data_IF_564422264197
#
_entry.id   IF_564422264197
#
_cell.length_a   1.000
_cell.length_b   1.000
_cell.length_c   1.000
_cell.angle_alpha   90.00
_cell.angle_beta   90.00
_cell.angle_gamma   90.00
#
_symmetry.space_group_name_H-M   'P 1'
#
loop_
_entity.id
_entity.type
_entity.pdbx_description
1 polymer ?
#
# COMPACT_ATOMS: atom_id res chain seq x y z
N UNK A 1 -14.57 -13.01 -11.30
CA UNK A 1 -15.01 -11.35 -11.60
C UNK A 1 -14.86 -11.08 -13.02
N UNK A 2 -15.37 -10.25 -13.29
CA UNK A 2 -15.80 -9.94 -15.05
C UNK A 2 -15.19 -8.36 -14.97
N UNK A 3 -14.75 -7.87 -16.30
CA UNK A 3 -14.72 -6.97 -16.53
C UNK A 3 -15.35 -5.32 -15.80
N UNK A 4 -16.94 -5.74 -15.78
CA UNK A 4 -17.50 -4.88 -15.19
C UNK A 4 -17.40 -4.61 -13.66
N UNK A 5 -17.82 -5.52 -13.16
CA UNK A 5 -17.08 -5.78 -11.56
C UNK A 5 -15.68 -4.81 -11.63
N UNK A 6 -14.64 -5.16 -12.65
CA UNK A 6 -13.33 -4.54 -12.47
C UNK A 6 -13.59 -3.11 -12.53
N UNK A 7 -14.41 -2.31 -13.65
CA UNK A 7 -15.02 -1.36 -13.92
C UNK A 7 -15.14 -0.17 -12.89
N UNK A 8 -16.34 -1.23 -12.04
CA UNK A 8 -17.01 -0.52 -10.92
C UNK A 8 -15.98 -0.63 -9.34
N UNK A 9 -15.03 -1.17 -9.26
CA UNK A 9 -14.01 -1.00 -8.21
C UNK A 9 -12.85 -0.28 -8.14
N UNK A 10 -12.51 0.16 -9.77
CA UNK A 10 -11.57 0.92 -10.52
C UNK A 10 -12.65 2.17 -10.15
N UNK A 11 -13.91 2.50 -10.58
CA UNK A 11 -14.28 3.98 -10.30
C UNK A 11 -15.33 4.29 -9.03
N UNK A 12 -15.85 3.00 -8.24
CA UNK A 12 -16.55 3.53 -7.16
C UNK A 12 -15.61 3.37 -5.93
N UNK A 13 -14.88 2.21 -5.83
CA UNK A 13 -14.27 1.53 -4.67
C UNK A 13 -13.09 2.41 -3.71
N UNK A 14 -13.33 2.64 -2.47
CA UNK A 14 -12.26 3.29 -1.84
C UNK A 14 -10.69 2.99 -2.50
N UNK A 15 -9.86 3.79 -2.27
CA UNK A 15 -8.51 3.40 -2.39
C UNK A 15 -7.60 1.74 -2.21
N UNK A 16 -8.40 1.47 -0.75
CA UNK A 16 -8.17 0.26 0.39
C UNK A 16 -9.04 -0.70 -0.51
N UNK A 17 -10.03 -0.64 -0.93
CA UNK A 17 -10.91 -1.37 -1.03
C UNK A 17 -10.17 -1.79 -2.93
N UNK A 18 -9.78 -0.94 -3.57
CA UNK A 18 -9.28 -1.50 -4.76
C UNK A 18 -8.07 -2.26 -4.73
N UNK A 19 -7.34 -1.86 -4.01
CA UNK A 19 -5.65 -2.61 -3.68
C UNK A 19 -6.21 -3.73 -2.78
N UNK A 20 -6.76 -4.24 -2.16
CA UNK A 20 -7.45 -5.16 -1.50
C UNK A 20 -8.20 -6.40 -2.40
N UNK A 21 -9.12 -5.67 -3.14
CA UNK A 21 -9.61 -6.55 -4.14
C UNK A 21 -8.57 -7.04 -5.19
N UNK A 22 -7.55 -6.20 -5.55
CA UNK A 22 -6.69 -6.28 -7.02
C UNK A 22 -5.52 -7.58 -6.05
N UNK A 23 -5.11 -7.60 -5.24
CA UNK A 23 -4.11 -8.59 -4.12
C UNK A 23 -5.04 -9.51 -4.26
N UNK A 24 -6.53 -9.92 -4.00
CA UNK A 24 -7.11 -10.65 -4.15
C UNK A 24 -7.33 -11.53 -5.65
N UNK A 25 -7.73 -10.36 -6.50
CA UNK A 25 -7.88 -11.73 -7.95
C UNK A 25 -6.57 -11.74 -8.48
N UNK A 26 -5.35 -11.14 -8.16
CA UNK A 26 -4.38 -12.02 -8.73
C UNK A 26 -3.13 -12.76 -7.78
N UNK A 27 -4.00 -13.10 -6.76
CA UNK A 27 -3.92 -14.31 -5.92
C UNK A 27 -2.84 -13.84 -4.95
N UNK A 28 -1.87 -12.28 -5.01
CA UNK A 28 -0.78 -11.47 -4.54
C UNK A 28 -1.02 -12.40 -2.71
N UNK A 29 -2.71 -12.76 -2.38
CA UNK A 29 -2.74 -12.57 -1.20
C UNK A 29 -3.10 -14.06 -0.85
N UNK A 30 -3.46 -15.23 -1.92
CA UNK A 30 -4.19 -16.10 -1.54
C UNK A 30 -3.89 -17.47 -2.57
N UNK A 31 -2.51 -17.46 -3.24
CA UNK A 31 -1.90 -18.16 -4.01
C UNK A 31 -2.74 -19.36 -5.45
N UNK A 32 -3.96 -19.21 -5.13
CA UNK A 32 -4.78 -19.12 -6.44
C UNK A 32 -5.68 -18.13 -7.22
N UNK A 33 -4.88 -18.04 -8.29
CA UNK A 33 -5.65 -17.13 -8.95
C UNK A 33 -5.62 -17.06 -10.42
N UNK A 34 -6.29 -17.30 -11.14
CA UNK A 34 -6.72 -17.65 -12.62
C UNK A 34 -6.22 -15.77 -13.28
N UNK A 35 -4.79 -15.22 -13.04
CA UNK A 35 -4.26 -14.20 -13.14
C UNK A 35 -4.10 -13.64 -14.88
N UNK A 36 -4.24 -14.81 -15.53
CA UNK A 36 -4.84 -14.88 -16.88
C UNK A 36 -6.19 -14.44 -17.51
N UNK A 37 -7.23 -15.30 -16.96
CA UNK A 37 -8.82 -14.80 -16.91
C UNK A 37 -9.31 -13.25 -16.81
N UNK A 38 -8.23 -12.68 -15.34
CA UNK A 38 -8.20 -11.55 -14.58
C UNK A 38 -7.74 -10.43 -15.79
N UNK A 39 -6.62 -10.83 -16.58
CA UNK A 39 -5.86 -9.69 -17.20
C UNK A 39 -6.59 -9.70 -18.36
N UNK A 40 -7.32 -11.03 -19.06
CA UNK A 40 -7.65 -10.64 -20.32
C UNK A 40 -9.22 -9.36 -19.97
N UNK A 41 -10.01 -10.02 -18.93
CA UNK A 41 -11.12 -8.98 -18.70
C UNK A 41 -10.45 -7.47 -18.47
N UNK A 42 -9.69 -7.07 -18.00
CA UNK A 42 -8.77 -6.21 -18.09
C UNK A 42 -8.74 -5.26 -19.42
N UNK A 43 -8.55 -6.34 -20.18
CA UNK A 43 -8.28 -5.96 -21.73
C UNK A 43 -9.78 -5.37 -22.20
N UNK A 44 -10.47 -5.85 -21.77
CA UNK A 44 -11.78 -5.19 -22.03
C UNK A 44 -12.36 -3.75 -21.70
N UNK A 45 -11.80 -3.00 -20.69
CA UNK A 45 -11.85 -1.91 -20.07
C UNK A 45 -11.95 -0.90 -20.97
N UNK A 46 -12.50 0.19 -21.17
CA UNK A 46 -12.28 1.20 -21.62
C UNK A 46 -10.67 1.84 -21.51
N UNK A 47 -10.64 2.57 -22.39
CA UNK A 47 -8.93 3.26 -22.24
C UNK A 47 -9.08 4.46 -21.39
N UNK A 48 -10.58 5.58 -20.94
CA UNK A 48 -10.73 6.13 -19.91
C UNK A 48 -10.70 5.14 -18.41
N UNK A 49 -11.08 4.24 -18.61
CA UNK A 49 -11.20 3.68 -17.14
C UNK A 49 -10.21 3.16 -16.81
N UNK A 50 -8.86 2.61 -18.00
CA UNK A 50 -7.98 2.20 -17.57
C UNK A 50 -7.27 3.52 -17.31
N UNK A 51 -7.08 4.47 -17.87
CA UNK A 51 -6.35 5.98 -17.69
C UNK A 51 -6.67 6.20 -15.89
N UNK A 52 -7.88 6.27 -15.90
CA UNK A 52 -8.26 6.86 -14.55
C UNK A 52 -7.60 5.95 -13.14
N UNK A 53 -7.86 4.73 -13.63
CA UNK A 53 -7.52 3.66 -12.69
C UNK A 53 -5.69 3.42 -12.27
N UNK A 54 -5.19 4.23 -13.36
CA UNK A 54 -3.74 4.76 -13.28
C UNK A 54 -3.43 6.02 -12.24
N UNK A 55 -4.27 6.96 -12.74
CA UNK A 55 -4.43 8.10 -11.79
C UNK A 55 -4.62 7.59 -10.24
N UNK A 56 -5.73 7.01 -9.98
CA UNK A 56 -5.42 6.27 -8.29
C UNK A 56 -4.70 5.86 -8.33
N UNK A 57 -3.84 4.55 -9.00
CA UNK A 57 -2.60 3.73 -8.24
C UNK A 57 -1.52 5.06 -8.22
N UNK A 58 -1.67 5.74 -8.50
CA UNK A 58 -0.26 6.96 -8.75
C UNK A 58 -0.70 7.90 -7.27
N UNK A 59 -1.98 8.29 -6.82
CA UNK A 59 -2.32 8.97 -5.86
C UNK A 59 -2.11 8.29 -4.73
N UNK A 60 -2.47 6.51 -4.41
CA UNK A 60 -1.79 5.98 -3.43
C UNK A 60 -1.06 5.35 -3.26
N UNK A 61 0.28 5.35 -4.32
CA UNK A 61 1.24 5.47 -4.26
C UNK A 61 2.35 6.60 -3.30
N UNK A 62 1.81 7.29 -3.66
CA UNK A 62 2.29 8.89 -3.32
C UNK A 62 2.23 9.37 -2.10
N UNK A 63 0.62 9.09 -1.73
CA UNK A 63 0.15 8.77 -0.41
C UNK A 63 0.38 7.76 0.65
N UNK A 64 0.95 7.07 0.17
CA UNK A 64 1.43 5.90 1.13
C UNK A 64 3.33 5.60 1.16
N UNK A 65 4.27 7.05 0.51
CA UNK A 65 5.22 6.76 0.51
C UNK A 65 5.87 7.51 1.93
N UNK A 66 6.08 6.80 3.00
CA UNK A 66 6.22 7.31 4.27
C UNK A 66 7.88 7.31 4.25
N UNK A 67 8.97 7.74 3.19
CA UNK A 67 10.34 7.78 3.06
C UNK A 67 10.58 8.85 3.49
N UNK A 68 9.75 10.04 3.29
CA UNK A 68 9.33 11.64 3.67
C UNK A 68 9.42 11.85 5.24
N UNK A 69 9.07 10.58 6.06
CA UNK A 69 8.49 10.79 7.52
C UNK A 69 9.76 10.21 7.98
N UNK A 70 10.71 8.94 7.65
CA UNK A 70 11.51 7.83 8.26
C UNK A 70 12.54 9.16 8.94
N UNK A 71 13.50 10.22 8.67
CA UNK A 71 14.28 11.02 8.92
C UNK A 71 13.88 11.15 10.47
N UNK A 72 11.96 12.31 10.51
CA UNK A 72 11.75 12.52 11.74
C UNK A 72 11.47 11.43 12.98
N UNK A 73 10.94 10.38 12.82
CA UNK A 73 10.70 9.12 13.19
C UNK A 73 11.95 8.68 14.13
N UNK A 74 13.14 8.45 13.05
CA UNK A 74 14.41 8.34 13.72
C UNK A 74 14.92 9.20 15.09
N UNK A 75 14.95 10.17 14.55
CA UNK A 75 14.81 11.72 15.20
C UNK A 75 13.90 11.51 16.82
N UNK A 76 12.47 11.21 16.41
CA UNK A 76 12.17 10.87 17.94
C UNK A 76 12.56 10.23 19.00
N UNK A 77 13.14 8.57 18.34
CA UNK A 77 13.58 7.32 18.68
C UNK A 77 14.58 8.16 19.28
N UNK A 78 15.82 8.02 18.67
CA UNK A 78 17.04 9.15 19.48
C UNK A 78 16.63 9.76 21.10
N UNK A 79 15.65 10.58 20.61
CA UNK A 79 15.06 11.69 21.62
C UNK A 79 14.97 10.73 22.45
N UNK A 80 14.10 10.23 22.51
CA UNK A 80 13.47 9.58 23.85
C UNK A 80 14.16 8.15 24.03
N UNK A 81 15.37 7.50 23.58
CA UNK A 81 16.33 6.69 24.23
C UNK A 81 17.78 7.39 25.01
N UNK A 82 17.79 8.99 24.78
CA UNK A 82 18.42 9.85 25.50
C UNK A 82 17.69 10.17 26.75
N UNK A 83 16.29 10.26 26.67
CA UNK A 83 15.70 10.91 28.04
C UNK A 83 15.57 9.53 28.67
N UNK A 84 15.18 8.41 27.94
CA UNK A 84 15.42 6.95 28.98
C UNK A 84 16.44 7.28 29.93
N UNK A 85 17.99 7.01 28.97
CA UNK A 85 18.95 6.84 29.73
C UNK A 85 19.61 8.25 30.71
N UNK A 86 18.75 9.32 30.47
CA UNK A 86 19.04 10.38 31.70
C UNK A 86 18.32 10.27 33.09
N UNK A 87 17.43 8.96 33.03
CA UNK A 87 17.11 9.20 34.08
C UNK A 87 17.45 7.76 35.36
N UNK A 88 17.70 8.68 36.33
CA UNK A 88 18.35 7.89 37.48
C UNK A 88 17.36 6.82 38.54
N UNK A 89 17.73 5.77 37.92
CA UNK A 89 16.66 4.49 38.52
C UNK A 89 17.05 4.70 40.45
N UNK A 90 16.89 5.74 41.33
CA UNK A 90 17.36 5.33 42.06
C UNK A 90 16.55 4.62 43.16
N UNK A 91 15.08 4.78 42.75
CA UNK A 91 14.19 4.31 44.33
C UNK A 91 12.81 3.66 43.51
N UNK A 92 12.38 3.60 42.13
CA UNK A 92 11.20 3.01 42.05
C UNK A 92 11.09 2.86 40.37
N UNK A 93 12.23 1.33 39.95
CA UNK A 93 12.37 0.74 38.96
C UNK A 93 10.54 0.63 37.53
N UNK A 94 9.87 0.47 38.59
CA UNK A 94 8.10 -0.10 38.28
C UNK A 94 7.73 1.31 37.30
N UNK A 95 7.90 2.29 37.24
CA UNK A 95 7.94 3.52 36.16
C UNK A 95 8.30 3.61 34.98
N UNK A 96 9.49 3.61 35.14
CA UNK A 96 10.83 3.40 34.05
C UNK A 96 10.21 1.86 32.97
N UNK A 97 10.20 0.50 33.75
CA UNK A 97 9.48 -0.14 33.35
C UNK A 97 8.25 -0.29 32.53
N UNK A 98 7.29 0.55 33.17
CA UNK A 98 5.88 0.52 32.12
C UNK A 98 6.16 1.64 31.55
N UNK A 99 6.77 2.51 31.31
CA UNK A 99 7.22 3.75 29.95
C UNK A 99 7.59 2.77 28.93
N UNK A 100 9.06 2.10 29.49
CA UNK A 100 9.65 0.91 28.37
C UNK A 100 8.45 -0.28 27.65
N UNK A 101 7.68 -0.56 28.83
CA UNK A 101 6.75 -1.54 27.56
C UNK A 101 5.52 -0.60 26.98
N UNK A 102 5.25 0.35 27.42
CA UNK A 102 4.07 1.35 26.62
C UNK A 102 5.05 1.85 25.66
N UNK A 103 5.88 2.24 25.37
CA UNK A 103 6.70 2.56 24.62
C UNK A 103 6.72 1.74 23.12
N UNK A 104 7.29 0.00 23.75
CA UNK A 104 7.50 -1.07 23.15
C UNK A 104 5.92 -1.16 22.07
N UNK A 105 5.05 -1.37 22.89
CA UNK A 105 3.59 -1.37 22.49
C UNK A 105 3.62 -0.96 21.51
N UNK A 106 3.52 0.46 21.48
CA UNK A 106 3.31 1.61 20.83
C UNK A 106 4.47 1.66 19.32
N UNK A 107 5.57 1.39 19.62
CA UNK A 107 6.15 0.91 18.60
C UNK A 107 6.33 0.16 17.52
N UNK A 108 5.90 -1.06 18.27
CA UNK A 108 5.14 -2.44 17.39
C UNK A 108 4.32 -1.97 16.61
N UNK A 109 3.09 -1.19 17.48
CA UNK A 109 1.83 -0.96 16.69
C UNK A 109 2.13 -0.16 15.28
N UNK A 110 2.62 0.75 15.34
CA UNK A 110 3.39 2.05 14.93
C UNK A 110 3.95 1.48 13.38
N UNK A 111 5.09 0.51 13.47
CA UNK A 111 5.86 -0.77 12.18
C UNK A 111 5.22 -1.82 11.85
N UNK A 112 3.70 -2.10 12.40
CA UNK A 112 3.12 -3.02 12.34
C UNK A 112 1.39 -1.92 11.11
N UNK A 113 1.84 -1.06 11.14
CA UNK A 113 0.83 0.33 10.13
C UNK A 113 1.51 0.71 9.36
N UNK A 114 3.14 0.88 9.48
CA UNK A 114 3.90 1.36 8.32
C UNK A 114 4.03 0.27 7.40
N UNK A 115 3.97 -1.01 7.96
CA UNK A 115 4.06 -2.20 7.06
C UNK A 115 2.73 -2.64 6.24
N UNK A 116 1.58 -2.32 6.78
CA UNK A 116 0.60 -2.50 6.35
C UNK A 116 0.34 -0.94 5.30
N UNK A 117 1.10 -0.48 4.91
CA UNK A 117 1.06 0.60 4.20
C UNK A 117 1.90 0.92 3.45
N UNK A 118 3.03 -0.36 3.31
CA UNK A 118 4.04 -0.37 2.25
C UNK A 118 3.46 -1.61 1.29
N UNK A 119 3.08 -2.14 1.61
CA UNK A 119 2.90 -3.41 1.12
C UNK A 119 1.28 -3.27 0.35
N UNK A 120 0.21 -2.47 0.57
CA UNK A 120 -0.83 -1.23 -0.20
C UNK A 120 0.18 -0.62 -1.21
N UNK A 121 1.23 0.22 -0.92
CA UNK A 121 1.97 1.07 -1.82
C UNK A 121 2.27 -0.35 -3.52
N UNK A 122 3.14 -1.28 -2.64
CA UNK A 122 3.63 -2.08 -3.52
C UNK A 122 2.50 -2.18 -4.00
N UNK A 123 1.48 -3.14 -3.71
CA UNK A 123 0.22 -3.18 -4.84
C UNK A 123 -0.10 -2.62 -5.62
N UNK A 124 -0.48 -0.85 -5.30
CA UNK A 124 -0.45 -0.19 -6.20
C UNK A 124 0.19 0.00 -6.95
N UNK A 125 1.67 -0.03 -7.24
CA UNK A 125 2.43 -0.22 -8.23
C UNK A 125 2.71 -1.52 -9.13
N UNK A 126 2.27 -2.31 -8.47
CA UNK A 126 2.51 -3.59 -9.38
C UNK A 126 0.94 -3.94 -10.17
N UNK A 127 -0.47 -3.03 -9.59
CA UNK A 127 -1.61 -2.78 -10.32
C UNK A 127 -1.38 -1.79 -11.21
N UNK A 128 -0.64 -0.78 -11.32
CA UNK A 128 -0.02 0.49 -11.91
C UNK A 128 0.62 -0.17 -13.10
N UNK A 129 1.18 -0.84 -13.09
CA UNK A 129 2.49 -1.52 -14.16
C UNK A 129 1.24 -2.29 -14.97
N UNK A 130 0.59 -3.27 -14.49
CA UNK A 130 -0.64 -3.89 -15.55
C UNK A 130 -1.37 -3.39 -16.63
N UNK A 131 -1.87 -2.22 -16.02
CA UNK A 131 -3.00 -1.47 -16.35
C UNK A 131 -2.04 -0.29 -17.33
N UNK A 132 -0.78 0.20 -17.05
CA UNK A 132 0.32 0.94 -17.90
C UNK A 132 0.34 -0.47 -19.69
N UNK A 133 0.80 -1.70 -18.78
CA UNK A 133 1.06 -2.87 -20.64
C UNK A 133 -0.27 -2.47 -21.02
N UNK A 134 -1.58 -3.22 -20.10
CA UNK A 134 -2.60 -2.85 -21.16
C UNK A 134 -2.97 -1.77 -22.07
N UNK A 135 -2.61 -0.47 -21.38
CA UNK A 135 -3.04 0.69 -22.11
C UNK A 135 -1.97 1.16 -23.28
N UNK A 136 -0.57 0.51 -23.20
CA UNK A 136 0.16 0.41 -24.43
C UNK A 136 -0.01 -0.36 -25.04
N UNK A 137 -0.50 -1.62 -25.13
CA UNK A 137 -1.26 -2.37 -25.96
C UNK A 137 -2.33 -2.32 -26.45
N UNK A 138 -3.02 -1.90 -26.03
CA UNK A 138 -4.80 -0.97 -26.54
C UNK A 138 -3.85 0.02 -27.69
N UNK A 139 -3.04 1.25 -27.28
CA UNK A 139 -2.42 2.24 -28.67
C UNK A 139 -1.82 1.60 -29.36
N UNK A 140 -0.97 0.74 -29.10
CA UNK A 140 -0.23 -0.05 -30.63
C UNK A 140 -1.29 -0.64 -31.28
N UNK A 141 -2.37 -1.35 -30.94
CA UNK A 141 -3.38 -2.22 -31.43
C UNK A 141 -4.25 -1.11 -32.50
N UNK A 142 -4.33 0.36 -31.78
CA UNK A 142 -4.93 1.51 -32.77
C UNK A 142 -4.35 1.85 -33.79
N UNK A 143 -2.78 2.00 -33.50
CA UNK A 143 -1.81 2.52 -34.47
C UNK A 143 -1.68 1.40 -35.67
N UNK A 144 -2.12 -0.12 -35.50
CA UNK A 144 -2.26 -1.13 -36.87
C UNK A 144 -2.93 -1.20 -37.75
N UNK A 145 -4.62 -0.20 -37.08
CA UNK A 145 -6.14 -0.21 -37.92
C UNK A 145 -6.21 1.09 -39.08
#
# INVERSE_FOLDING_TARGET
>A
MNSEDIRDILLNSSEKDIVTNFQTIFGLKNGSSNSIIHLNEIRKLSLSTITLGIARMEKIEQELDYSKYMPFLIALLAIYIGIFNSIEFEINLLMPLINLIGFGIFFLLFIKSIKKGVDRRASAIYLKSILQQVKEEKVRGMKIK
#
